data_IF_003988272201
#
_entry.id   IF_003988272201
#
_cell.length_a   1.000
_cell.length_b   1.000
_cell.length_c   1.000
_cell.angle_alpha   90.00
_cell.angle_beta   90.00
_cell.angle_gamma   90.00
#
_symmetry.space_group_name_H-M   'P 1'
#
loop_
_entity.id
_entity.type
_entity.pdbx_description
1 polymer ?
#
# COMPACT_ATOMS: atom_id res chain seq x y z
N UNK A 1 -1.18 26.94 9.04
CA UNK A 1 -1.18 25.38 7.96
C UNK A 1 -1.33 24.32 9.14
N UNK A 2 -1.49 23.51 8.93
CA UNK A 2 -1.86 22.42 10.01
C UNK A 2 -0.81 21.54 10.05
N UNK A 3 0.39 21.64 9.62
CA UNK A 3 1.84 21.30 9.76
C UNK A 3 1.84 19.87 9.42
N UNK A 4 0.73 19.68 7.94
CA UNK A 4 0.86 18.81 7.42
C UNK A 4 1.69 18.71 6.06
N UNK A 5 2.81 17.63 6.42
CA UNK A 5 3.74 17.80 4.97
C UNK A 5 3.77 16.70 4.50
N UNK A 6 3.23 15.74 4.57
CA UNK A 6 3.33 14.24 3.73
C UNK A 6 1.45 14.05 3.50
N UNK A 7 1.56 13.46 2.36
CA UNK A 7 0.29 13.08 1.26
C UNK A 7 0.38 12.06 0.97
N UNK A 8 -0.82 11.45 0.95
CA UNK A 8 -0.97 9.93 0.25
C UNK A 8 -2.16 9.79 -0.54
N UNK A 9 -1.83 9.79 -2.15
CA UNK A 9 -3.28 10.81 -3.23
C UNK A 9 -3.49 8.83 -3.77
N UNK A 10 -4.56 8.83 -3.11
CA UNK A 10 -5.72 7.63 -3.63
C UNK A 10 -6.53 7.91 -4.49
N UNK A 11 -7.48 7.08 -5.36
CA UNK A 11 -8.37 7.06 -5.86
C UNK A 11 -9.77 6.60 -4.99
N UNK A 12 -9.25 5.67 -4.57
CA UNK A 12 -10.50 5.42 -3.01
C UNK A 12 -11.07 3.88 -3.75
N UNK A 13 -11.80 3.79 -2.74
CA UNK A 13 -12.18 2.30 -2.79
C UNK A 13 -14.12 2.42 -3.79
N UNK A 14 -14.55 1.79 -4.62
CA UNK A 14 -15.64 2.25 -4.94
C UNK A 14 -16.54 1.92 -3.80
N UNK A 15 -17.77 2.91 -3.89
CA UNK A 15 -18.74 3.05 -3.06
C UNK A 15 -19.82 1.91 -2.68
N UNK A 16 -20.04 1.07 -3.94
CA UNK A 16 -20.68 -0.06 -3.65
C UNK A 16 -19.99 -1.26 -2.99
N UNK A 17 -18.51 -1.39 -2.65
CA UNK A 17 -17.96 -2.20 -1.71
C UNK A 17 -17.57 -1.56 -0.05
N UNK A 18 -18.49 -0.42 0.24
CA UNK A 18 -18.30 0.27 1.30
C UNK A 18 -19.08 0.10 2.25
N UNK A 19 -19.84 0.59 3.22
CA UNK A 19 -20.67 0.16 4.16
C UNK A 19 -21.64 1.27 3.63
N UNK A 20 -21.90 2.49 3.13
CA UNK A 20 -22.61 3.25 2.30
C UNK A 20 -22.63 2.47 0.87
N UNK A 21 -23.22 1.54 0.20
CA UNK A 21 -23.48 1.31 -0.99
C UNK A 21 -24.50 2.27 -2.26
N UNK A 22 -25.30 3.31 -1.45
CA UNK A 22 -26.43 3.74 -1.78
C UNK A 22 -25.20 5.51 -2.10
N UNK A 23 -24.36 5.54 -1.15
CA UNK A 23 -23.42 6.73 -2.01
C UNK A 23 -23.21 6.95 -2.89
N UNK A 24 -23.26 8.32 -3.49
CA UNK A 24 -23.02 8.80 -5.01
C UNK A 24 -21.72 8.72 -5.31
N UNK A 25 -20.86 8.41 -6.00
CA UNK A 25 -19.50 8.55 -6.17
C UNK A 25 -18.82 9.79 -6.89
N UNK A 26 -17.93 10.54 -6.12
CA UNK A 26 -17.01 11.64 -6.75
C UNK A 26 -16.55 11.10 -7.44
N UNK A 27 -16.28 11.40 -9.13
CA UNK A 27 -15.29 10.49 -9.26
C UNK A 27 -14.72 12.01 -10.27
N UNK A 28 -14.56 13.29 -9.74
CA UNK A 28 -13.94 14.36 -10.58
C UNK A 28 -12.25 14.14 -10.55
N UNK A 29 -11.27 13.57 -9.47
CA UNK A 29 -10.16 13.46 -9.57
C UNK A 29 -9.88 11.64 -9.02
N UNK A 30 -8.99 11.11 -10.01
CA UNK A 30 -8.52 9.82 -9.60
C UNK A 30 -6.80 10.00 -9.17
N UNK A 31 -6.34 9.07 -8.49
CA UNK A 31 -4.89 9.33 -7.66
C UNK A 31 -4.17 9.93 -9.14
N UNK A 32 -4.00 9.92 -10.18
CA UNK A 32 -3.11 10.54 -11.29
C UNK A 32 -3.32 11.85 -11.01
N UNK A 33 -4.50 12.36 -11.46
CA UNK A 33 -5.34 13.71 -11.35
C UNK A 33 -4.65 14.31 -9.70
N UNK A 34 -5.09 13.58 -8.73
CA UNK A 34 -4.92 14.20 -7.71
C UNK A 34 -3.47 14.72 -7.33
N UNK A 35 -2.81 13.66 -8.12
CA UNK A 35 -1.22 13.97 -7.80
C UNK A 35 -0.80 14.99 -8.71
N UNK A 36 -1.33 15.44 -9.52
CA UNK A 36 -0.95 16.35 -10.74
C UNK A 36 -1.91 18.26 -10.00
N UNK A 37 -2.46 17.73 -9.38
CA UNK A 37 -3.21 18.88 -8.85
C UNK A 37 -2.61 19.44 -7.87
N UNK A 38 -2.21 18.41 -7.14
CA UNK A 38 -1.15 18.72 -5.74
C UNK A 38 0.15 19.52 -6.21
N UNK A 39 0.57 18.89 -6.99
CA UNK A 39 1.57 19.63 -7.78
C UNK A 39 1.61 20.84 -8.81
N UNK A 40 0.22 21.14 -9.30
CA UNK A 40 0.10 22.65 -9.74
C UNK A 40 0.20 23.77 -8.36
N UNK A 41 -0.89 23.19 -7.07
CA UNK A 41 -0.73 24.04 -5.83
C UNK A 41 0.65 24.31 -5.26
N UNK A 42 1.15 23.25 -5.42
CA UNK A 42 3.33 23.60 -4.84
C UNK A 42 3.38 24.53 -6.08
N UNK A 43 3.09 24.68 -7.27
CA UNK A 43 3.81 26.11 -8.34
C UNK A 43 2.79 27.18 -7.78
N UNK A 44 1.82 27.27 -6.85
CA UNK A 44 1.02 28.15 -6.94
C UNK A 44 -0.11 28.79 -7.76
N UNK A 45 -0.49 27.97 -8.30
CA UNK A 45 -1.73 27.77 -9.18
C UNK A 45 -2.57 26.63 -8.91
N UNK A 46 -3.74 27.24 -8.80
CA UNK A 46 -5.17 25.94 -8.31
C UNK A 46 -5.55 25.47 -10.08
N UNK A 47 -6.36 24.64 -9.92
CA UNK A 47 -6.84 23.58 -11.10
C UNK A 47 -7.37 24.43 -12.17
N UNK A 48 -7.91 25.84 -11.52
CA UNK A 48 -8.81 26.58 -12.43
C UNK A 48 -8.01 27.56 -13.06
N UNK A 49 -6.57 27.86 -12.75
CA UNK A 49 -5.71 28.36 -13.76
C UNK A 49 -5.35 29.70 -12.41
N UNK A 50 -5.88 29.71 -11.25
CA UNK A 50 -5.77 30.73 -10.25
C UNK A 50 -4.67 31.18 -9.50
N UNK A 51 -4.09 32.07 -9.55
CA UNK A 51 -2.55 32.37 -8.76
C UNK A 51 -3.21 32.49 -7.07
N UNK A 52 -2.35 31.13 -6.26
CA UNK A 52 -2.83 30.66 -5.00
C UNK A 52 -2.34 32.56 -4.27
N UNK A 53 -2.79 32.65 -2.98
CA UNK A 53 -3.25 33.68 -1.96
C UNK A 53 -1.79 33.03 -0.76
N UNK A 54 -0.21 33.68 -0.91
CA UNK A 54 0.52 33.42 0.25
C UNK A 54 1.54 32.16 -0.53
N UNK A 55 2.43 31.60 0.50
CA UNK A 55 3.32 30.69 -0.14
C UNK A 55 2.77 29.31 -0.07
N UNK A 56 2.92 28.85 -1.95
CA UNK A 56 2.64 27.68 -2.15
C UNK A 56 2.56 26.49 -1.26
N UNK A 57 2.19 25.71 -0.82
CA UNK A 57 1.98 24.19 0.36
C UNK A 57 3.14 23.50 -0.78
N UNK A 58 3.65 22.54 -0.11
CA UNK A 58 4.81 21.42 -0.22
C UNK A 58 4.87 20.35 0.29
N UNK A 59 4.29 19.40 -0.46
CA UNK A 59 4.03 17.97 0.23
C UNK A 59 5.16 17.00 -0.26
N UNK A 60 5.35 16.01 0.45
CA UNK A 60 5.97 14.64 0.08
C UNK A 60 4.85 14.14 -0.38
N UNK A 61 4.55 13.37 -1.70
CA UNK A 61 3.61 13.18 -2.74
C UNK A 61 3.80 11.41 -2.59
N UNK A 62 3.06 10.75 -1.88
CA UNK A 62 2.89 9.37 -2.07
C UNK A 62 2.14 8.76 -3.04
N UNK A 63 1.98 7.89 -3.46
CA UNK A 63 0.86 7.10 -4.34
C UNK A 63 0.87 5.38 -3.79
N UNK A 64 0.02 4.80 -4.39
CA UNK A 64 -0.31 3.46 -4.26
C UNK A 64 0.20 2.64 -5.72
N UNK A 65 1.17 1.55 -5.35
CA UNK A 65 0.72 0.37 -6.62
C UNK A 65 0.04 -1.00 -5.83
N UNK A 66 0.01 -1.75 -6.79
CA UNK A 66 -0.23 -3.06 -6.35
C UNK A 66 0.90 -4.47 -6.76
N UNK A 67 1.53 -4.75 -6.42
CA UNK A 67 3.13 -5.18 -7.24
C UNK A 67 2.50 -7.03 -6.85
N UNK A 68 1.47 -7.43 -6.77
CA UNK A 68 1.15 -8.80 -6.70
C UNK A 68 -0.25 -8.87 -7.95
N UNK A 69 -1.51 -7.57 -8.57
CA UNK A 69 -1.94 -8.32 -9.16
C UNK A 69 -1.59 -9.01 -10.53
N UNK A 70 -2.51 -9.70 -10.64
CA UNK A 70 -2.72 -10.61 -12.25
C UNK A 70 -2.51 -9.69 -13.04
N UNK A 71 -2.22 -8.35 -13.48
CA UNK A 71 -1.70 -7.12 -14.33
C UNK A 71 -0.82 -6.55 -13.75
N UNK A 72 0.21 -7.05 -13.93
CA UNK A 72 2.04 -6.62 -13.65
C UNK A 72 2.02 -5.66 -14.28
N UNK A 73 1.97 -5.13 -16.22
CA UNK A 73 2.47 -4.49 -16.94
C UNK A 73 1.28 -3.06 -16.62
N UNK A 74 0.03 -3.05 -16.56
CA UNK A 74 -0.72 -2.55 -16.52
C UNK A 74 -0.49 -1.46 -14.99
N UNK A 75 0.03 -2.41 -14.36
CA UNK A 75 0.67 -1.88 -12.06
C UNK A 75 1.72 -0.70 -12.83
N UNK A 76 2.78 -1.31 -14.15
CA UNK A 76 3.77 -0.36 -14.38
C UNK A 76 3.64 0.56 -14.63
N UNK A 77 2.39 0.57 -16.49
CA UNK A 77 1.96 2.00 -16.43
C UNK A 77 1.27 2.65 -15.92
N UNK A 78 0.61 1.94 -14.87
CA UNK A 78 0.02 2.90 -13.87
C UNK A 78 0.88 4.03 -12.71
N UNK A 79 1.99 3.13 -12.30
CA UNK A 79 3.41 4.04 -11.67
C UNK A 79 4.20 4.99 -12.02
N UNK A 80 4.30 4.43 -13.76
CA UNK A 80 5.01 5.69 -14.61
C UNK A 80 4.24 6.26 -14.47
N UNK A 81 2.68 6.39 -15.03
CA UNK A 81 1.64 8.08 -15.04
C UNK A 81 1.89 8.58 -13.39
N UNK A 82 1.62 7.51 -12.29
CA UNK A 82 2.17 8.77 -11.18
C UNK A 82 3.17 9.24 -10.57
N UNK A 83 4.04 8.49 -11.43
CA UNK A 83 5.91 9.37 -11.16
C UNK A 83 5.66 10.48 -12.33
N UNK A 84 5.35 10.40 -13.51
CA UNK A 84 4.94 11.78 -14.16
C UNK A 84 4.15 12.86 -13.36
N UNK A 85 3.13 12.27 -12.93
CA UNK A 85 2.27 13.33 -11.76
C UNK A 85 2.84 13.93 -11.13
N UNK A 86 4.02 13.47 -10.22
CA UNK A 86 4.93 14.06 -9.33
C UNK A 86 4.98 13.41 -8.22
N UNK A 87 4.50 12.04 -8.53
CA UNK A 87 5.12 11.20 -6.92
C UNK A 87 6.36 11.12 -6.64
N UNK A 88 6.53 11.28 -5.22
CA UNK A 88 7.69 11.32 -4.81
C UNK A 88 8.12 9.63 -3.91
N UNK A 89 7.03 8.76 -3.31
CA UNK A 89 7.52 7.34 -3.00
C UNK A 89 6.01 6.99 -3.30
N UNK A 90 6.30 5.57 -3.30
CA UNK A 90 5.12 4.91 -3.24
C UNK A 90 4.80 3.61 -2.00
N UNK A 91 3.63 3.15 -1.57
CA UNK A 91 3.51 2.48 -0.94
C UNK A 91 2.71 1.60 -1.25
N UNK A 92 2.73 -0.59 -1.48
CA UNK A 92 2.34 -1.13 -1.94
C UNK A 92 1.00 -1.70 -0.85
N UNK A 93 0.15 -2.39 -1.97
CA UNK A 93 -0.79 -3.06 -1.07
C UNK A 93 0.19 -3.95 -0.58
N UNK A 94 -1.23 -5.17 0.14
CA UNK A 94 -0.33 -5.94 0.87
C UNK A 94 0.53 -6.75 0.63
N UNK A 95 1.67 -7.30 0.77
CA UNK A 95 2.38 -8.82 -0.47
C UNK A 95 2.33 -9.91 0.68
N UNK A 96 1.39 -10.65 0.10
CA UNK A 96 1.85 -12.02 0.83
C UNK A 96 2.64 -12.84 -0.11
N UNK A 97 3.13 -12.71 -1.60
CA UNK A 97 3.47 -13.38 -2.68
C UNK A 97 4.99 -12.70 -2.43
N UNK A 98 6.09 -12.99 -1.82
CA UNK A 98 7.40 -12.06 -2.05
C UNK A 98 7.83 -12.35 -3.35
N UNK A 99 7.47 -13.09 -4.38
CA UNK A 99 8.18 -13.88 -5.50
C UNK A 99 7.36 -12.94 -6.43
N UNK A 100 6.56 -12.28 -6.72
CA UNK A 100 5.53 -11.64 -7.93
C UNK A 100 6.50 -9.82 -7.05
N UNK A 101 6.16 -9.87 -5.70
CA UNK A 101 7.01 -8.12 -5.16
C UNK A 101 8.26 -8.03 -5.96
N UNK A 102 9.51 -9.37 -6.23
CA UNK A 102 10.16 -8.65 -6.49
C UNK A 102 10.34 -8.86 -8.04
N UNK A 103 10.07 -9.76 -8.80
CA UNK A 103 9.50 -9.46 -10.01
C UNK A 103 9.09 -7.61 -10.55
N UNK A 104 8.00 -7.77 -9.60
CA UNK A 104 7.27 -6.07 -10.15
C UNK A 104 8.70 -5.30 -9.74
N UNK A 105 9.16 -5.41 -8.75
CA UNK A 105 10.47 -4.35 -8.17
C UNK A 105 11.48 -4.15 -9.01
N UNK A 106 11.63 -5.32 -9.89
CA UNK A 106 13.13 -5.32 -10.50
C UNK A 106 12.60 -4.63 -12.25
N UNK A 107 11.33 -4.36 -12.40
CA UNK A 107 10.84 -3.77 -13.73
C UNK A 107 10.72 -2.55 -13.07
N UNK A 108 10.55 -1.96 -11.65
CA UNK A 108 9.96 -0.51 -11.09
C UNK A 108 10.93 -0.19 -11.14
N UNK A 109 12.33 -0.14 -10.61
CA UNK A 109 13.57 -0.05 -10.11
C UNK A 109 14.06 1.25 -11.47
N UNK A 110 13.60 0.90 -12.68
CA UNK A 110 13.46 2.12 -13.89
C UNK A 110 13.02 3.16 -13.27
N UNK A 111 11.98 3.65 -12.63
CA UNK A 111 11.19 5.16 -12.01
C UNK A 111 12.30 5.47 -11.16
N UNK A 112 13.24 4.86 -10.34
CA UNK A 112 13.88 5.47 -9.21
C UNK A 112 13.10 6.14 -8.40
N UNK A 113 11.81 5.90 -7.76
CA UNK A 113 11.46 6.17 -6.99
C UNK A 113 11.63 5.36 -5.30
N UNK A 114 11.19 5.89 -4.15
CA UNK A 114 11.28 5.04 -3.10
C UNK A 114 10.19 4.03 -2.71
N UNK A 115 9.84 2.97 -2.72
CA UNK A 115 8.95 2.06 -2.20
C UNK A 115 8.81 1.32 -1.11
N UNK A 116 7.84 1.59 0.07
CA UNK A 116 7.49 0.90 0.94
C UNK A 116 6.56 -0.14 0.81
N UNK A 117 7.52 -1.58 1.13
CA UNK A 117 6.34 -2.90 1.10
C UNK A 117 5.18 -2.85 2.11
N UNK A 118 4.12 -3.23 1.60
CA UNK A 118 2.98 -3.30 2.58
C UNK A 118 2.40 -4.67 3.30
N UNK A 119 2.31 -4.67 4.53
CA UNK A 119 2.73 -5.45 5.15
C UNK A 119 1.46 -6.40 6.42
N UNK A 120 0.70 -6.95 6.20
CA UNK A 120 -0.54 -7.15 7.45
C UNK A 120 -0.06 -8.65 7.80
N UNK A 121 -0.17 -8.44 9.26
CA UNK A 121 0.04 -9.47 10.17
C UNK A 121 -1.61 -10.25 9.96
N UNK A 122 -1.34 -11.64 9.27
CA UNK A 122 -2.44 -12.65 8.99
C UNK A 122 -2.75 -13.20 10.53
N UNK A 123 -4.24 -13.08 11.27
CA UNK A 123 -4.63 -12.89 12.43
C UNK A 123 -4.93 -14.52 12.48
N UNK A 124 -5.64 -15.29 11.48
CA UNK A 124 -6.23 -16.29 11.22
C UNK A 124 -6.49 -17.00 9.84
N UNK A 125 -6.36 -18.45 9.74
CA UNK A 125 -6.73 -18.52 8.19
C UNK A 125 -8.64 -18.20 7.78
N UNK A 126 -9.34 -17.75 8.73
CA UNK A 126 -10.73 -17.15 8.29
C UNK A 126 -10.19 -15.58 7.75
N UNK A 127 -9.29 -14.55 8.08
CA UNK A 127 -9.01 -13.31 7.99
C UNK A 127 -8.32 -13.57 6.20
N UNK A 128 -7.44 -15.00 6.57
CA UNK A 128 -7.10 -14.50 5.12
C UNK A 128 -7.02 -15.22 4.11
N UNK A 129 -8.39 -16.24 4.26
CA UNK A 129 -9.49 -16.53 3.00
C UNK A 129 -10.43 -15.38 3.07
N UNK A 130 -10.67 -14.09 3.84
CA UNK A 130 -11.54 -12.95 3.84
C UNK A 130 -10.86 -11.99 2.91
N UNK A 131 -9.34 -12.10 2.94
CA UNK A 131 -9.05 -11.47 2.21
C UNK A 131 -9.02 -12.05 0.83
N UNK A 132 -8.46 -12.90 0.16
CA UNK A 132 -8.53 -13.79 -1.23
C UNK A 132 -10.17 -13.46 -1.83
N UNK A 133 -11.13 -13.57 -0.67
CA UNK A 133 -12.42 -13.14 -1.12
C UNK A 133 -13.14 -12.04 -1.21
N UNK A 134 -12.49 -11.39 -0.44
CA UNK A 134 -13.10 -10.05 -0.69
C UNK A 134 -12.18 -8.92 -0.54
N UNK A 135 -10.59 -8.47 -0.80
CA UNK A 135 -9.67 -7.77 -1.21
C UNK A 135 -9.29 -7.72 -2.51
N UNK A 136 -10.02 -7.09 -3.66
CA UNK A 136 -8.98 -7.23 -4.82
C UNK A 136 -7.69 -6.70 -5.24
N UNK A 137 -7.08 -7.98 -5.59
CA UNK A 137 -5.17 -8.07 -5.70
C UNK A 137 -4.72 -8.08 -4.65
N UNK A 138 -5.27 -9.16 -3.53
CA UNK A 138 -4.50 -9.45 -2.72
C UNK A 138 -4.71 -11.23 -2.45
N UNK A 139 -3.78 -11.99 -2.84
CA UNK A 139 -3.90 -13.55 -2.55
C UNK A 139 -3.12 -13.96 -1.50
N UNK A 140 -3.71 -14.58 -0.85
CA UNK A 140 -2.77 -15.08 0.76
C UNK A 140 -2.82 -16.81 0.12
N UNK A 141 -1.50 -17.51 0.04
CA UNK A 141 -1.18 -18.68 -0.28
C UNK A 141 -1.63 -19.37 0.62
N UNK A 142 -2.27 -20.81 -0.04
CA UNK A 142 -3.05 -21.81 0.52
C UNK A 142 -2.16 -22.42 2.03
N UNK A 143 -0.62 -22.20 1.50
CA UNK A 143 0.02 -23.12 2.54
C UNK A 143 0.48 -22.42 4.42
N UNK A 144 0.09 -20.84 3.84
CA UNK A 144 0.22 -19.73 5.20
C UNK A 144 -1.39 -19.82 5.62
N UNK A 145 -2.05 -20.20 4.82
CA UNK A 145 -3.59 -20.82 5.13
C UNK A 145 -3.89 -21.90 6.09
N UNK A 146 -2.94 -22.65 5.68
CA UNK A 146 -2.60 -24.01 6.41
C UNK A 146 -1.92 -23.96 7.47
N UNK A 147 -0.48 -22.81 7.61
CA UNK A 147 0.45 -22.72 8.72
C UNK A 147 -0.64 -22.06 9.67
N UNK A 148 -1.70 -21.31 9.24
CA UNK A 148 -2.50 -20.45 9.96
C UNK A 148 -3.66 -21.48 10.83
N UNK A 149 -4.10 -22.61 10.37
CA UNK A 149 -4.36 -23.66 11.13
C UNK A 149 -3.98 -24.69 11.75
N UNK A 150 -2.74 -24.53 11.48
CA UNK A 150 -2.05 -26.12 12.54
C UNK A 150 -2.19 -26.04 14.02
N UNK A 151 -1.85 -24.90 14.30
CA UNK A 151 -2.14 -24.30 15.65
C UNK A 151 -2.67 -23.31 16.03
N UNK A 152 -3.51 -23.18 16.41
CA UNK A 152 -4.83 -22.47 16.60
C UNK A 152 -4.67 -21.31 18.08
N UNK A 153 -4.10 -22.42 18.72
CA UNK A 153 -3.49 -21.10 19.92
C UNK A 153 -2.23 -20.19 19.68
N UNK A 154 -1.48 -21.00 18.99
CA UNK A 154 -0.59 -20.28 18.30
C UNK A 154 -0.48 -18.83 17.73
N UNK A 155 -1.34 -18.82 16.58
CA UNK A 155 -2.19 -18.69 15.56
C UNK A 155 -2.96 -16.92 16.55
N UNK A 156 -3.70 -17.60 17.77
CA UNK A 156 -4.45 -16.74 18.15
C UNK A 156 -3.69 -15.60 19.05
N UNK A 157 -2.51 -16.60 19.87
CA UNK A 157 -1.32 -15.51 20.48
C UNK A 157 -0.49 -14.62 19.32
N UNK A 158 -0.77 -14.26 17.87
CA UNK A 158 -0.11 -13.67 17.00
C UNK A 158 0.86 -14.57 16.92
N UNK A 159 1.70 -15.17 16.99
CA UNK A 159 3.14 -15.51 17.03
C UNK A 159 3.01 -16.13 15.27
N UNK A 160 2.24 -17.09 15.17
CA UNK A 160 2.16 -17.99 13.49
C UNK A 160 2.03 -16.67 12.66
N UNK A 161 1.22 -15.51 13.02
CA UNK A 161 1.13 -14.34 11.85
C UNK A 161 1.85 -13.21 11.77
N UNK A 162 3.07 -13.78 12.84
CA UNK A 162 4.47 -12.57 13.33
C UNK A 162 5.20 -13.74 12.18
N UNK A 163 5.78 -14.83 12.55
CA UNK A 163 6.05 -15.23 11.58
C UNK A 163 6.31 -15.45 10.21
N UNK A 164 4.89 -15.17 9.72
CA UNK A 164 5.00 -15.15 8.27
C UNK A 164 5.28 -13.42 8.25
N UNK A 165 4.62 -12.81 8.75
CA UNK A 165 5.27 -11.32 8.05
C UNK A 165 6.34 -11.16 7.96
N UNK A 166 7.25 -11.34 9.20
CA UNK A 166 8.67 -11.47 9.33
C UNK A 166 9.07 -11.92 8.15
N UNK A 167 8.71 -13.32 8.02
CA UNK A 167 9.36 -14.03 6.94
C UNK A 167 9.33 -13.06 5.13
N UNK A 168 8.22 -12.67 5.26
CA UNK A 168 7.55 -11.95 3.62
C UNK A 168 8.54 -10.44 3.72
N UNK A 169 9.02 -9.93 5.17
CA UNK A 169 9.67 -8.76 5.14
C UNK A 169 11.15 -9.01 5.05
N UNK A 170 11.74 -9.96 5.17
CA UNK A 170 12.96 -10.40 5.28
C UNK A 170 13.34 -10.61 3.80
N UNK A 171 12.26 -11.18 2.88
CA UNK A 171 12.37 -11.39 1.47
C UNK A 171 12.37 -10.56 0.54
N UNK A 172 11.73 -9.25 0.77
CA UNK A 172 11.23 -8.50 0.33
C UNK A 172 12.02 -6.75 0.40
N UNK A 173 12.86 -7.11 1.56
CA UNK A 173 13.58 -6.21 1.88
C UNK A 173 15.06 -5.48 1.09
N UNK A 174 15.69 -6.38 0.57
CA UNK A 174 16.40 -6.20 -0.20
C UNK A 174 15.89 -5.40 -1.80
N UNK A 175 14.78 -5.44 -2.09
CA UNK A 175 13.78 -4.87 -3.10
C UNK A 175 13.23 -3.56 -2.98
N UNK A 176 13.50 -3.07 -1.64
CA UNK A 176 12.30 -1.76 -1.47
C UNK A 176 13.38 -0.62 -0.27
N UNK A 177 12.55 0.22 0.31
CA UNK A 177 13.22 1.63 0.91
C UNK A 177 12.59 1.42 2.10
N UNK A 178 11.22 0.69 2.29
CA UNK A 178 10.71 0.82 3.07
C UNK A 178 9.90 -0.71 3.89
N UNK A 179 9.50 -0.45 5.15
CA UNK A 179 7.77 -1.06 5.25
C UNK A 179 6.63 -0.47 5.70
N UNK A 180 5.47 -0.73 5.07
CA UNK A 180 4.67 -0.24 5.71
C UNK A 180 3.38 -1.32 6.19
N UNK A 181 3.59 -0.92 7.74
CA UNK A 181 3.19 -1.97 8.46
C UNK A 181 1.24 -1.21 8.85
N UNK A 182 0.34 -2.42 8.60
CA UNK A 182 -1.20 -1.93 8.35
C UNK A 182 -1.22 -3.06 9.61
N UNK A 183 -1.35 -2.28 10.91
CA UNK A 183 -1.20 -3.13 12.06
C UNK A 183 -2.84 -4.02 12.38
N UNK A 184 -4.23 -2.61 11.94
CA UNK A 184 -5.36 -3.41 11.99
C UNK A 184 -5.61 -3.94 13.56
N UNK A 185 -5.10 -3.31 14.27
CA UNK A 185 -5.44 -3.36 16.15
C UNK A 185 -4.79 -4.21 16.71
N UNK A 186 -3.14 -5.12 15.91
CA UNK A 186 -2.45 -5.60 16.26
C UNK A 186 -1.42 -4.86 16.80
N UNK A 187 -1.41 -3.47 17.11
CA UNK A 187 -0.34 -2.82 17.15
C UNK A 187 0.81 -3.50 18.56
N UNK A 188 0.41 -4.22 19.32
CA UNK A 188 0.95 -4.97 20.36
C UNK A 188 2.37 -5.58 19.99
N UNK A 189 1.30 -6.03 18.53
CA UNK A 189 2.32 -7.08 18.05
C UNK A 189 3.50 -6.94 16.99
N UNK A 190 3.75 -5.80 16.60
CA UNK A 190 4.74 -4.80 15.95
C UNK A 190 5.85 -5.21 16.63
N UNK A 191 6.14 -4.70 17.96
CA UNK A 191 7.53 -4.99 18.05
C UNK A 191 8.49 -6.48 18.31
N UNK A 192 7.78 -7.31 18.48
CA UNK A 192 8.01 -8.34 18.12
C UNK A 192 8.41 -8.76 16.41
N UNK A 193 7.61 -8.25 15.30
CA UNK A 193 7.53 -8.44 13.93
C UNK A 193 8.92 -7.70 13.74
N UNK A 194 9.65 -6.48 14.33
CA UNK A 194 9.95 -5.68 13.77
C UNK A 194 11.47 -6.33 14.28
N UNK A 195 11.51 -7.04 15.16
CA UNK A 195 12.76 -7.96 16.11
C UNK A 195 13.04 -8.88 14.86
N UNK A 196 11.75 -9.66 14.51
CA UNK A 196 11.76 -10.89 13.84
C UNK A 196 12.14 -10.59 12.62
N UNK A 197 11.85 -9.51 11.78
CA UNK A 197 11.95 -9.45 10.70
C UNK A 197 14.00 -8.77 10.55
N UNK A 198 14.86 -8.18 11.69
CA UNK A 198 15.38 -8.00 11.91
C UNK A 198 15.59 -6.16 11.29
N UNK A 199 14.67 -5.31 11.25
CA UNK A 199 14.22 -3.79 11.03
C UNK A 199 13.82 -3.03 12.48
#
# INVERSE_FOLDING_TARGET
>A
MLGIENILCLTGDHTKMGDHPQAKPVFDLDSVSLLHTVQLLESGVDLGGNQLVGEPPKFSKGAVVSPCSDSVDAQLAKMERKVAAGADYFQTQAVFEPEKFIKFMEKAKQFGKPVQVGIIIPKSAGMAKFMNNNVAGIHVPDEMIEELKADKEKTKAGITGVEIAARIIKECKPYCQGVHIMALGWESKIPALLEQAEI
#
